data_IF_558030619557
#
_entry.id   IF_558030619557
#
_cell.length_a   1.000
_cell.length_b   1.000
_cell.length_c   1.000
_cell.angle_alpha   90.00
_cell.angle_beta   90.00
_cell.angle_gamma   90.00
#
_symmetry.space_group_name_H-M   'P 1'
#
loop_
_entity.id
_entity.type
_entity.pdbx_description
1 polymer ?
#
# COMPACT_ATOMS: atom_id res chain seq x y z
N UNK A 1 -3.68 21.70 -3.63
CA UNK A 1 -4.27 21.33 -5.34
C UNK A 1 -3.52 21.42 -6.32
N UNK A 2 -2.06 21.67 -6.46
CA UNK A 2 -1.12 21.69 -7.50
C UNK A 2 -1.11 20.11 -7.85
N UNK A 3 -0.76 19.10 -6.90
CA UNK A 3 -0.75 18.22 -6.95
C UNK A 3 -1.80 17.16 -7.94
N UNK A 4 -3.07 17.31 -7.23
CA UNK A 4 -4.05 16.41 -8.19
C UNK A 4 -4.24 17.09 -9.83
N UNK A 5 -4.20 18.55 -9.89
CA UNK A 5 -3.95 19.17 -11.08
C UNK A 5 -2.87 18.82 -12.16
N UNK A 6 -1.64 18.35 -11.54
CA UNK A 6 -0.82 18.27 -12.23
C UNK A 6 -0.45 16.72 -12.31
N UNK A 7 -1.16 15.82 -11.39
CA UNK A 7 -1.19 14.35 -11.70
C UNK A 7 -0.67 14.01 -12.76
N UNK A 8 0.24 13.05 -13.63
CA UNK A 8 0.40 12.18 -14.59
C UNK A 8 1.07 11.21 -14.30
N UNK A 9 0.06 9.74 -15.09
CA UNK A 9 1.11 8.61 -14.98
C UNK A 9 2.28 8.80 -15.33
N UNK A 10 3.27 8.55 -14.79
CA UNK A 10 4.53 8.07 -15.35
C UNK A 10 5.02 6.50 -15.27
N UNK A 11 5.23 6.31 -15.99
CA UNK A 11 6.23 4.80 -16.07
C UNK A 11 7.39 4.55 -16.57
N UNK A 12 8.41 5.88 -16.45
CA UNK A 12 10.11 5.80 -16.52
C UNK A 12 10.28 6.02 -15.70
N UNK A 13 11.53 5.98 -14.79
CA UNK A 13 11.69 6.35 -13.74
C UNK A 13 13.19 6.64 -13.78
N UNK A 14 14.15 7.49 -12.72
CA UNK A 14 15.07 7.89 -12.77
C UNK A 14 15.80 6.63 -12.16
N UNK A 15 17.19 6.90 -12.40
CA UNK A 15 18.32 5.80 -11.64
C UNK A 15 18.52 5.86 -10.15
N UNK A 16 17.90 6.98 -9.45
CA UNK A 16 17.95 7.98 -8.29
C UNK A 16 17.45 6.76 -6.95
N UNK A 17 17.97 6.23 -6.28
CA UNK A 17 17.15 5.66 -5.28
C UNK A 17 16.48 6.45 -4.42
N UNK A 18 15.50 5.85 -3.91
CA UNK A 18 14.49 6.31 -2.52
C UNK A 18 14.97 5.99 -1.31
N UNK A 19 15.78 6.84 -0.54
CA UNK A 19 16.32 6.57 0.97
C UNK A 19 15.01 6.25 1.91
N UNK A 20 15.54 5.06 2.42
CA UNK A 20 14.81 4.76 3.77
C UNK A 20 14.08 5.90 4.33
N UNK A 21 14.68 6.61 5.35
CA UNK A 21 14.31 7.83 5.83
C UNK A 21 12.84 8.50 4.78
N UNK A 22 13.21 9.11 3.49
CA UNK A 22 12.13 9.33 2.80
C UNK A 22 10.96 8.72 2.84
N UNK A 23 10.96 7.27 2.49
CA UNK A 23 10.41 6.24 2.50
C UNK A 23 9.49 6.42 3.37
N UNK A 24 10.15 6.24 4.61
CA UNK A 24 9.01 6.29 5.93
C UNK A 24 8.29 7.33 6.56
N UNK A 25 9.13 8.69 6.08
CA UNK A 25 8.03 9.66 5.93
C UNK A 25 6.85 9.89 5.19
N UNK A 26 6.86 9.12 3.97
CA UNK A 26 5.91 9.73 2.86
C UNK A 26 4.91 8.74 3.76
N UNK A 27 5.63 7.31 4.31
CA UNK A 27 3.99 6.68 4.73
C UNK A 27 3.85 6.65 5.90
N UNK A 28 4.54 7.56 6.69
CA UNK A 28 3.73 7.95 8.12
C UNK A 28 2.83 9.23 7.51
N UNK A 29 3.25 10.02 6.60
CA UNK A 29 2.25 11.25 6.29
C UNK A 29 0.47 10.47 5.61
N UNK A 30 0.86 9.05 4.78
CA UNK A 30 -0.15 8.98 4.46
C UNK A 30 -1.19 7.80 5.69
N UNK A 31 -1.01 7.89 6.28
CA UNK A 31 -1.46 7.38 7.80
C UNK A 31 -2.38 8.09 8.27
N UNK A 32 -2.57 9.33 8.20
CA UNK A 32 -3.34 10.22 8.41
C UNK A 32 -4.78 9.98 7.62
N UNK A 33 -4.52 9.37 6.67
CA UNK A 33 -5.90 9.04 5.50
C UNK A 33 -6.82 8.24 6.44
N UNK A 34 -7.88 8.63 6.33
CA UNK A 34 -9.30 8.43 6.97
C UNK A 34 -9.66 7.00 6.82
N UNK A 35 -9.90 5.93 7.66
CA UNK A 35 -10.36 4.49 7.70
C UNK A 35 -11.55 4.03 8.28
N UNK A 36 -12.36 3.02 7.71
CA UNK A 36 -13.22 2.59 8.35
C UNK A 36 -13.20 2.42 9.69
N UNK A 37 -14.08 3.29 10.99
CA UNK A 37 -13.66 2.70 12.63
C UNK A 37 -12.40 2.80 12.77
N UNK A 38 -11.19 3.59 12.24
CA UNK A 38 -9.58 3.62 12.40
C UNK A 38 -9.17 2.56 12.76
N UNK A 39 -10.24 1.28 11.80
CA UNK A 39 -9.41 0.18 11.40
C UNK A 39 -7.93 -0.14 11.22
N UNK A 40 -7.92 0.92 10.08
CA UNK A 40 -6.66 0.80 9.14
C UNK A 40 -6.29 -0.94 8.23
N UNK A 41 -7.19 -1.23 7.44
CA UNK A 41 -7.47 -2.68 6.92
C UNK A 41 -6.66 -2.47 5.80
N UNK A 42 -5.26 -2.37 6.20
CA UNK A 42 -4.50 -2.57 4.90
C UNK A 42 -2.89 -2.87 5.35
N UNK A 43 -1.45 -3.40 4.63
CA UNK A 43 -0.28 -3.17 5.06
C UNK A 43 0.09 -3.13 3.48
N UNK A 44 1.50 -2.51 3.94
CA UNK A 44 2.77 -2.64 2.79
C UNK A 44 3.63 -3.31 2.26
N UNK A 45 3.65 -3.51 1.01
CA UNK A 45 4.81 -4.38 1.00
C UNK A 45 5.58 -3.45 0.23
N UNK A 46 7.09 -3.09 0.61
CA UNK A 46 7.97 -2.55 -0.14
C UNK A 46 8.98 -3.47 -0.01
N UNK A 47 9.07 -3.83 -1.55
CA UNK A 47 10.02 -4.61 -2.99
C UNK A 47 10.99 -3.80 -3.41
N UNK A 48 12.08 -3.58 -2.59
CA UNK A 48 13.74 -3.03 -3.78
C UNK A 48 14.73 -3.78 -4.43
N UNK A 49 14.70 -5.07 -3.24
CA UNK A 49 16.04 -6.22 -4.29
C UNK A 49 14.89 -6.68 -5.56
N UNK A 50 16.10 -6.83 -6.26
CA UNK A 50 15.58 -6.60 -8.26
C UNK A 50 15.24 -8.09 -8.12
N UNK A 51 15.56 -9.45 -7.38
CA UNK A 51 14.92 -10.65 -7.42
C UNK A 51 13.57 -10.21 -6.76
N UNK A 52 13.10 -9.78 -5.80
CA UNK A 52 11.71 -9.56 -5.67
C UNK A 52 11.03 -8.81 -6.54
N UNK A 53 11.24 -7.97 -7.27
CA UNK A 53 10.81 -6.96 -8.16
C UNK A 53 10.79 -7.72 -9.73
N UNK A 54 11.61 -9.02 -10.15
CA UNK A 54 11.64 -9.68 -11.03
C UNK A 54 10.35 -10.88 -10.67
N UNK A 55 10.08 -11.58 -9.27
CA UNK A 55 9.22 -12.38 -8.81
C UNK A 55 7.65 -11.49 -8.73
N UNK A 56 8.16 -10.48 -8.41
CA UNK A 56 6.48 -9.69 -8.83
C UNK A 56 6.30 -9.34 -10.10
N UNK A 57 6.83 -8.97 -11.09
CA UNK A 57 6.85 -9.15 -12.30
C UNK A 57 5.60 -9.22 -13.39
N UNK A 58 5.75 -10.94 -13.16
CA UNK A 58 4.04 -11.81 -13.67
C UNK A 58 2.94 -10.77 -12.99
N UNK A 59 2.76 -10.91 -12.06
CA UNK A 59 1.65 -10.27 -11.54
C UNK A 59 1.17 -9.18 -12.08
N UNK A 60 2.41 -8.29 -12.86
CA UNK A 60 1.73 -7.09 -13.57
C UNK A 60 2.26 -7.04 -15.42
N UNK A 61 1.72 -8.32 -15.67
CA UNK A 61 1.45 -8.51 -17.25
C UNK A 61 3.33 -8.17 -17.84
N UNK A 62 4.76 -8.80 -17.24
CA UNK A 62 5.69 -8.46 -16.79
C UNK A 62 6.07 -6.83 -17.15
N UNK A 63 5.50 -5.84 -16.87
CA UNK A 63 5.18 -4.61 -17.72
C UNK A 63 7.11 -3.89 -16.91
N UNK A 64 8.02 -3.53 -17.79
CA UNK A 64 9.20 -3.12 -18.06
C UNK A 64 9.59 -2.26 -16.21
N UNK A 65 8.25 -1.21 -16.57
CA UNK A 65 8.41 -0.21 -15.09
C UNK A 65 8.50 -0.85 -13.47
N UNK A 66 8.00 -1.91 -13.47
CA UNK A 66 8.15 -3.02 -11.79
C UNK A 66 9.66 -3.13 -11.62
N UNK A 67 10.63 -3.67 -12.99
CA UNK A 67 11.65 -3.80 -12.50
C UNK A 67 12.79 -2.93 -12.31
N UNK A 68 12.51 -1.68 -13.39
CA UNK A 68 12.82 -0.77 -13.38
C UNK A 68 12.72 0.43 -12.38
N UNK A 69 11.97 0.27 -11.58
CA UNK A 69 11.66 1.06 -10.60
C UNK A 69 12.44 0.79 -9.20
N UNK A 70 12.91 2.08 -8.75
CA UNK A 70 14.18 1.75 -7.41
C UNK A 70 13.50 1.31 -6.91
N UNK A 71 12.03 1.00 -5.90
CA UNK A 71 11.33 0.75 -5.00
C UNK A 71 9.50 0.37 -6.26
N UNK A 72 9.25 -0.44 -5.53
CA UNK A 72 7.65 -1.02 -5.83
C UNK A 72 7.19 -1.02 -4.37
N UNK A 73 5.76 -0.21 -4.75
CA UNK A 73 4.81 -0.41 -3.34
C UNK A 73 3.50 -1.47 -3.92
N UNK A 74 3.58 -2.24 -2.91
CA UNK A 74 2.41 -3.01 -2.87
C UNK A 74 1.51 -3.19 -1.95
N UNK A 75 0.37 -2.50 -2.16
CA UNK A 75 -0.77 -1.81 -1.05
C UNK A 75 -1.67 -2.85 -1.42
N UNK A 76 -1.75 -3.56 0.28
CA UNK A 76 -2.22 -5.09 0.27
C UNK A 76 -3.73 -4.35 0.99
N UNK A 77 -4.84 -5.36 0.90
CA UNK A 77 -5.97 -5.45 1.94
C UNK A 77 -5.69 -6.35 2.86
N UNK A 78 -5.89 -5.96 3.92
CA UNK A 78 -5.25 -6.95 5.18
C UNK A 78 -6.07 -6.78 6.36
N UNK A 79 -7.12 -7.39 6.28
CA UNK A 79 -8.26 -7.61 6.95
C UNK A 79 -7.80 -8.34 8.38
N UNK A 80 -7.06 -9.62 8.06
CA UNK A 80 -6.15 -10.47 8.59
C UNK A 80 -5.63 -9.96 10.13
N UNK A 81 -4.55 -9.09 9.52
CA UNK A 81 -3.85 -8.71 10.31
C UNK A 81 -4.37 -7.72 11.72
N UNK A 82 -6.06 -6.97 11.44
CA UNK A 82 -6.82 -6.69 12.33
C UNK A 82 -7.59 -7.43 13.30
N UNK A 83 -7.95 -8.47 12.40
CA UNK A 83 -8.22 -9.69 13.42
C UNK A 83 -7.60 -10.90 14.31
N UNK A 84 -6.24 -10.85 13.56
CA UNK A 84 -5.52 -11.28 14.70
C UNK A 84 -5.00 -10.48 16.30
N UNK A 85 -4.58 -9.18 15.90
CA UNK A 85 -4.63 -7.97 16.49
C UNK A 85 -5.57 -8.25 17.93
N UNK A 86 -6.70 -7.95 17.17
CA UNK A 86 -8.05 -8.44 18.51
C UNK A 86 -8.12 -9.82 18.67
N UNK A 87 -7.91 -10.66 18.38
CA UNK A 87 -7.63 -11.83 18.86
C UNK A 87 -6.66 -12.06 20.16
N UNK A 88 -5.48 -10.87 19.87
CA UNK A 88 -4.56 -11.16 20.28
C UNK A 88 -4.61 -10.37 22.04
N UNK A 89 -6.29 -10.01 22.21
CA UNK A 89 -6.41 -8.74 23.13
C UNK A 89 -7.89 -9.20 23.52
N UNK A 90 -7.95 -10.72 23.87
CA UNK A 90 -9.16 -11.23 23.97
C UNK A 90 -10.53 -10.82 23.33
N UNK A 91 -10.50 -10.01 22.54
CA UNK A 91 -11.92 -9.66 21.51
C UNK A 91 -12.08 -10.61 20.39
N UNK A 92 -13.52 -11.39 19.86
CA UNK A 92 -13.87 -11.69 19.05
C UNK A 92 -14.30 -11.03 17.90
N UNK A 93 -13.82 -11.28 16.41
CA UNK A 93 -14.06 -10.51 15.69
C UNK A 93 -16.03 -10.74 15.54
N UNK A 94 -16.19 -9.65 15.36
CA UNK A 94 -18.15 -10.32 15.26
C UNK A 94 -18.36 -10.38 13.76
N UNK A 95 -17.54 -10.42 12.71
CA UNK A 95 -18.29 -10.80 11.57
C UNK A 95 -16.64 -10.89 10.52
N UNK A 96 -16.91 -11.72 9.53
CA UNK A 96 -15.89 -11.83 8.49
C UNK A 96 -16.36 -12.49 7.07
N UNK A 97 -16.77 -11.09 6.80
CA UNK A 97 -17.83 -11.45 5.41
C UNK A 97 -17.32 -10.75 4.34
N UNK A 98 -18.13 -10.27 3.08
CA UNK A 98 -17.94 -9.39 2.05
C UNK A 98 -17.44 -7.80 2.52
N UNK A 99 -18.33 -7.42 3.49
CA UNK A 99 -18.42 -6.09 3.92
C UNK A 99 -16.85 -5.95 4.83
N UNK A 100 -16.06 -7.35 5.21
CA UNK A 100 -15.22 -7.18 5.60
C UNK A 100 -13.93 -6.72 4.39
N UNK A 101 -14.55 -7.25 3.52
CA UNK A 101 -13.05 -7.15 2.40
C UNK A 101 -13.34 -5.93 1.42
N UNK A 102 -14.45 -5.80 1.13
CA UNK A 102 -14.99 -4.49 0.99
C UNK A 102 -14.27 -3.36 1.59
N UNK A 103 -14.39 -3.56 2.76
CA UNK A 103 -13.85 -2.04 4.01
C UNK A 103 -11.84 -2.09 4.09
N UNK A 104 -11.50 -3.49 3.90
CA UNK A 104 -9.67 -3.59 3.67
C UNK A 104 -9.61 -3.09 2.60
N UNK A 105 -10.48 -3.15 1.48
CA UNK A 105 -9.91 -3.09 -0.56
C UNK A 105 -10.07 -1.12 -0.06
N UNK A 106 -11.65 -0.48 0.36
CA UNK A 106 -11.35 0.63 0.37
C UNK A 106 -10.80 1.44 1.10
N UNK A 107 -10.13 0.61 2.26
CA UNK A 107 -8.73 1.17 2.90
C UNK A 107 -7.47 1.39 2.51
N UNK A 108 -7.49 0.24 1.26
CA UNK A 108 -5.71 0.09 1.13
C UNK A 108 -6.17 1.14 -0.13
N UNK A 109 -6.97 1.20 -1.03
CA UNK A 109 -7.10 2.50 -2.00
C UNK A 109 -7.07 3.89 -1.70
N UNK A 110 -7.84 4.22 -0.32
CA UNK A 110 -7.78 5.34 -0.06
C UNK A 110 -6.28 5.83 0.47
N UNK A 111 -5.34 4.59 1.14
CA UNK A 111 -3.95 5.22 1.63
C UNK A 111 -3.40 5.01 0.52
N UNK A 112 -3.08 4.22 -0.06
CA UNK A 112 -2.51 4.47 -1.73
C UNK A 112 -2.44 5.26 -2.38
N UNK A 113 -3.97 6.47 -2.42
CA UNK A 113 -4.29 7.59 -3.13
C UNK A 113 -3.53 8.77 -2.22
N UNK A 114 -4.09 8.97 -1.29
CA UNK A 114 -3.25 9.60 -0.03
C UNK A 114 -1.40 9.26 -0.08
N UNK A 115 -1.31 8.91 -0.23
CA UNK A 115 0.69 8.24 -0.55
C UNK A 115 0.54 9.40 -1.60
N UNK A 116 0.46 9.16 -2.92
CA UNK A 116 0.58 9.51 -4.21
C UNK A 116 0.50 10.82 -4.31
N UNK A 117 -0.53 11.40 -3.44
CA UNK A 117 -0.26 12.89 -3.59
C UNK A 117 0.62 13.56 -2.92
#
# INVERSE_FOLDING_TARGET
MKTINSRRTIRKYSRKDVSEGLLKTLLEQAEHTPTMGNLQLYSVVITRKEEGKRRLAPAHFNQPMVEGAPVVLTFCADFRRTTLWAENRNATPGYDNFLSFLNAATDALLYCQTFCN
#
